data_IF_160952464368
#
_entry.id   IF_160952464368
#
_cell.length_a   1.000
_cell.length_b   1.000
_cell.length_c   1.000
_cell.angle_alpha   90.00
_cell.angle_beta   90.00
_cell.angle_gamma   90.00
#
_symmetry.space_group_name_H-M   'P 1'
#
loop_
_entity.id
_entity.type
_entity.pdbx_description
1 polymer ?
#
# COMPACT_ATOMS: atom_id res chain seq x y z
N UNK A 1 22.96 0.59 1.22
CA UNK A 1 21.90 0.76 0.01
C UNK A 1 21.05 1.79 0.18
N UNK A 2 21.26 3.09 -0.80
CA UNK A 2 20.47 4.32 -1.07
C UNK A 2 19.00 3.12 -0.97
N UNK A 3 18.08 3.88 -0.44
CA UNK A 3 16.58 3.52 -0.23
C UNK A 3 15.96 5.18 0.01
N UNK A 4 14.50 5.27 -0.74
CA UNK A 4 13.69 6.00 -0.15
C UNK A 4 12.90 5.69 0.55
N UNK A 5 11.67 6.48 0.81
CA UNK A 5 10.63 6.13 1.68
C UNK A 5 9.53 6.89 1.25
N UNK A 6 8.03 6.27 1.42
CA UNK A 6 6.80 7.12 0.90
C UNK A 6 6.16 7.92 2.42
N UNK A 7 5.95 9.13 1.61
CA UNK A 7 5.33 10.31 2.39
C UNK A 7 4.25 10.76 1.89
N UNK A 8 3.46 11.18 3.04
CA UNK A 8 2.03 11.63 3.15
C UNK A 8 1.82 12.70 3.55
N UNK A 9 1.88 14.21 3.13
CA UNK A 9 1.84 15.20 3.64
C UNK A 9 0.32 15.62 4.64
N UNK A 10 0.64 16.69 5.42
CA UNK A 10 -1.11 16.97 5.75
C UNK A 10 -2.47 17.07 5.07
N UNK A 11 -1.98 17.90 3.90
CA UNK A 11 -3.07 17.98 3.16
C UNK A 11 -3.31 16.63 2.65
N UNK A 12 -2.80 15.42 2.64
CA UNK A 12 -3.21 14.38 2.25
C UNK A 12 -2.58 13.63 0.48
N UNK A 13 -1.86 14.72 0.32
CA UNK A 13 -0.83 14.32 -1.38
C UNK A 13 -0.18 13.50 -0.70
N UNK A 14 0.16 12.28 -1.50
CA UNK A 14 1.19 11.25 -1.71
C UNK A 14 2.16 11.26 -2.36
N UNK A 15 3.14 11.30 -1.75
CA UNK A 15 4.42 11.32 -2.69
C UNK A 15 5.47 9.84 -2.69
N UNK A 16 5.13 9.21 -3.62
CA UNK A 16 5.91 7.91 -3.66
C UNK A 16 7.42 8.56 -4.83
N UNK A 17 8.62 7.89 -4.16
CA UNK A 17 9.83 7.83 -4.78
C UNK A 17 9.98 7.48 -6.05
N UNK A 18 10.45 7.96 -6.75
CA UNK A 18 11.16 7.09 -8.37
C UNK A 18 12.27 5.87 -8.03
N UNK A 19 13.16 6.01 -7.06
CA UNK A 19 14.09 5.22 -6.52
C UNK A 19 13.29 4.03 -5.85
N UNK A 20 14.43 3.08 -5.63
CA UNK A 20 14.13 1.84 -4.88
C UNK A 20 13.18 1.99 -3.16
N UNK A 21 12.11 1.60 -2.84
CA UNK A 21 10.99 1.78 -1.66
C UNK A 21 11.59 0.46 -0.82
N UNK A 22 12.19 0.77 0.20
CA UNK A 22 12.43 -0.16 1.53
C UNK A 22 12.76 1.00 2.97
N UNK A 23 10.87 0.55 3.78
CA UNK A 23 10.16 1.01 4.27
C UNK A 23 10.73 0.01 5.99
N UNK A 24 10.99 0.52 6.88
CA UNK A 24 10.76 -0.53 8.14
C UNK A 24 9.58 -0.23 8.69
N UNK A 25 8.65 -1.45 9.86
CA UNK A 25 8.14 -1.42 10.58
C UNK A 25 7.35 0.00 10.92
N UNK A 26 8.42 0.27 11.59
CA UNK A 26 8.53 1.93 12.00
C UNK A 26 7.93 3.21 11.39
N UNK A 27 8.72 2.95 9.65
CA UNK A 27 8.50 4.68 8.86
C UNK A 27 6.96 4.19 8.14
N UNK A 28 6.40 2.33 8.12
CA UNK A 28 5.37 2.33 7.83
C UNK A 28 4.61 2.93 8.83
N UNK A 29 4.18 3.05 10.06
CA UNK A 29 3.59 2.89 11.29
C UNK A 29 3.47 4.54 11.09
N UNK A 30 4.55 5.31 11.22
CA UNK A 30 4.82 6.29 11.12
C UNK A 30 4.04 7.42 9.62
N UNK A 31 4.42 6.32 8.64
CA UNK A 31 3.35 7.14 7.70
C UNK A 31 1.85 6.94 7.28
N UNK A 32 1.56 5.71 8.26
CA UNK A 32 -0.06 5.35 8.03
C UNK A 32 -0.66 5.96 9.25
N UNK A 33 -0.02 6.91 10.15
CA UNK A 33 -0.76 7.03 11.53
C UNK A 33 -0.84 6.34 12.64
N UNK A 34 -0.41 4.68 12.31
CA UNK A 34 -0.90 3.74 13.63
C UNK A 34 0.29 3.53 14.09
N UNK A 35 0.42 2.23 14.99
CA UNK A 35 1.44 1.63 15.93
C UNK A 35 2.38 0.89 15.41
N UNK A 36 3.49 0.63 15.50
CA UNK A 36 4.75 -0.36 14.70
C UNK A 36 3.90 -1.53 14.99
N UNK A 37 3.84 -2.02 16.70
CA UNK A 37 3.59 -3.22 17.05
C UNK A 37 2.04 -4.06 15.66
N UNK A 38 1.36 -2.70 15.76
CA UNK A 38 0.51 -3.65 14.75
C UNK A 38 0.77 -3.57 13.52
N UNK A 39 1.77 -2.93 12.93
CA UNK A 39 2.25 -3.18 11.52
C UNK A 39 2.99 -4.55 11.38
N UNK A 40 3.63 -5.27 12.22
CA UNK A 40 4.23 -6.07 12.61
C UNK A 40 3.79 -7.22 12.68
N UNK A 41 2.38 -7.24 13.31
CA UNK A 41 1.32 -8.16 13.10
C UNK A 41 0.85 -8.20 12.23
N UNK A 42 0.53 -7.47 11.53
CA UNK A 42 0.11 -7.69 9.77
C UNK A 42 1.01 -8.18 8.98
N UNK A 43 2.14 -7.86 9.14
CA UNK A 43 3.25 -8.37 8.07
C UNK A 43 3.24 -9.99 8.64
N UNK A 44 3.60 -9.84 9.56
CA UNK A 44 4.07 -11.44 9.90
C UNK A 44 2.19 -12.29 9.70
N UNK A 45 1.10 -11.54 9.71
CA UNK A 45 -0.07 -12.70 9.18
C UNK A 45 0.08 -12.60 7.71
N UNK A 46 0.62 -11.45 6.91
CA UNK A 46 0.40 -11.90 5.15
C UNK A 46 1.59 -12.69 4.62
N UNK A 47 2.90 -12.75 5.68
CA UNK A 47 3.48 -13.87 5.59
C UNK A 47 3.29 -15.12 5.17
N UNK A 48 2.34 -15.26 6.47
CA UNK A 48 1.83 -16.88 7.31
C UNK A 48 0.75 -17.23 6.56
N UNK A 49 -0.19 -16.29 5.94
CA UNK A 49 -0.99 -16.62 5.05
C UNK A 49 -0.32 -16.73 3.49
N UNK A 50 0.77 -16.73 3.34
CA UNK A 50 1.37 -16.62 1.78
C UNK A 50 0.89 -15.60 0.89
N UNK A 51 0.56 -14.70 1.18
CA UNK A 51 0.00 -13.25 0.46
C UNK A 51 1.23 -12.74 -0.31
N UNK A 52 2.13 -12.71 0.07
CA UNK A 52 3.55 -11.99 -0.42
C UNK A 52 4.71 -13.55 0.31
N UNK A 53 5.90 -13.22 -0.69
CA UNK A 53 7.28 -14.31 -0.50
C UNK A 53 8.00 -13.61 0.77
N UNK A 54 8.23 -13.80 1.72
CA UNK A 54 9.62 -13.20 2.62
C UNK A 54 10.97 -12.69 1.42
N UNK A 55 11.49 -13.81 0.86
CA UNK A 55 12.74 -13.21 0.03
C UNK A 55 12.30 -12.45 -1.08
N UNK A 56 11.10 -12.12 -1.29
CA UNK A 56 11.06 -11.11 -2.39
C UNK A 56 10.53 -9.68 -1.65
N UNK A 57 9.46 -9.66 -0.92
CA UNK A 57 9.22 -8.80 0.05
C UNK A 57 10.10 -7.73 1.46
N UNK A 58 11.31 -8.70 1.41
CA UNK A 58 11.78 -8.20 2.38
C UNK A 58 13.45 -8.26 2.46
N UNK A 59 13.91 -7.41 3.26
CA UNK A 59 15.20 -7.19 2.98
C UNK A 59 15.85 -6.91 4.34
N UNK A 60 16.94 -7.20 4.97
CA UNK A 60 17.34 -7.33 6.49
C UNK A 60 18.43 -6.09 6.16
N UNK A 61 18.50 -4.77 6.67
CA UNK A 61 19.66 -3.98 6.81
C UNK A 61 20.27 -4.35 8.58
N UNK A 62 21.72 -4.78 7.69
CA UNK A 62 22.71 -4.40 8.99
C UNK A 62 23.06 -3.17 9.36
N UNK A 63 23.62 -2.77 10.94
CA UNK A 63 24.05 -1.81 11.27
C UNK A 63 25.17 -1.71 12.25
N UNK A 64 26.25 -1.58 12.45
CA UNK A 64 26.75 -1.47 13.96
C UNK A 64 25.82 -1.37 15.09
N UNK A 65 25.54 -2.53 15.53
CA UNK A 65 24.35 -2.28 16.67
C UNK A 65 23.18 -2.94 16.25
N UNK A 66 22.36 -3.62 15.54
CA UNK A 66 21.54 -4.63 14.88
C UNK A 66 21.42 -4.96 13.75
N UNK A 67 20.53 -5.44 13.36
CA UNK A 67 19.35 -5.56 12.11
C UNK A 67 17.94 -5.31 12.35
N UNK A 68 17.63 -4.55 11.13
CA UNK A 68 16.63 -4.25 10.78
C UNK A 68 15.95 -4.37 9.34
N UNK A 69 14.34 -4.82 9.90
CA UNK A 69 14.02 -5.39 8.36
C UNK A 69 13.17 -4.34 7.65
N UNK A 70 13.29 -4.03 6.45
CA UNK A 70 12.74 -3.59 5.01
C UNK A 70 11.68 -4.16 4.40
N UNK A 71 10.27 -3.67 4.20
CA UNK A 71 9.76 -4.14 3.02
C UNK A 71 9.87 -3.28 2.17
N UNK A 72 9.51 -3.71 0.68
CA UNK A 72 9.09 -3.40 -0.37
C UNK A 72 7.68 -2.36 -0.26
N UNK A 73 7.28 -2.06 -1.75
CA UNK A 73 6.44 -0.99 -1.47
C UNK A 73 5.10 -2.11 -1.77
N UNK A 74 4.72 -3.20 -2.19
CA UNK A 74 3.92 -4.45 -2.03
C UNK A 74 3.55 -4.36 -0.82
N UNK A 75 4.29 -4.86 0.39
CA UNK A 75 3.80 -4.90 1.51
C UNK A 75 3.35 -3.54 1.70
N UNK A 76 3.76 -2.58 1.98
CA UNK A 76 3.45 -0.91 2.06
C UNK A 76 2.00 -1.08 1.65
N UNK A 77 1.62 -1.34 0.29
CA UNK A 77 0.46 -1.43 -0.57
C UNK A 77 -0.44 -2.70 0.39
N UNK A 78 -0.51 -3.55 0.70
CA UNK A 78 -1.30 -4.80 1.33
C UNK A 78 -1.99 -4.01 2.77
N UNK A 79 -0.73 -3.34 3.48
CA UNK A 79 -0.83 -3.13 4.87
C UNK A 79 -1.85 -1.98 4.21
N UNK A 80 -1.84 -1.26 3.63
CA UNK A 80 -2.54 0.01 3.69
C UNK A 80 -4.59 -0.21 3.35
N UNK A 81 -4.42 -1.69 2.76
CA UNK A 81 -5.62 -2.17 3.12
C UNK A 81 -6.37 -2.70 3.97
N UNK A 82 -5.11 -3.31 5.31
CA UNK A 82 -5.20 -3.80 6.92
C UNK A 82 -5.20 -3.11 7.63
N UNK A 83 -5.47 -1.18 7.21
CA UNK A 83 -5.08 -0.50 8.31
C UNK A 83 -7.05 0.57 7.89
N UNK A 84 -7.53 1.03 8.81
CA UNK A 84 -8.60 2.39 9.02
C UNK A 84 -7.93 3.39 9.35
N UNK A 85 -6.88 4.54 8.63
CA UNK A 85 -6.58 5.43 9.16
C UNK A 85 -6.93 6.58 7.74
N UNK A 86 -6.81 7.64 8.11
CA UNK A 86 -7.20 8.86 7.45
C UNK A 86 -5.65 8.56 6.19
N UNK A 87 -4.54 8.62 6.52
CA UNK A 87 -3.51 8.37 6.02
C UNK A 87 -3.69 7.24 5.03
N UNK A 88 -4.20 6.64 5.30
CA UNK A 88 -4.42 5.05 4.55
C UNK A 88 -5.22 5.26 3.93
N UNK A 89 -6.41 6.23 4.08
CA UNK A 89 -7.34 6.50 2.79
C UNK A 89 -7.03 6.86 1.94
N UNK A 90 -5.98 8.14 2.52
CA UNK A 90 -5.45 8.97 0.85
C UNK A 90 -4.36 8.06 0.35
N UNK A 91 -3.51 7.14 0.37
CA UNK A 91 -2.44 6.41 0.03
C UNK A 91 -3.58 5.07 -0.53
N UNK A 92 -4.57 4.35 -0.62
CA UNK A 92 -5.62 4.10 -1.00
C UNK A 92 -6.05 4.49 -2.50
N UNK A 93 -6.37 6.14 -2.23
CA UNK A 93 -7.17 6.74 -3.07
C UNK A 93 -6.21 7.14 -4.34
N UNK A 94 -4.58 7.23 -4.08
CA UNK A 94 -3.54 7.77 -4.61
C UNK A 94 -3.40 6.11 -5.25
N UNK A 95 -3.18 4.64 -4.87
CA UNK A 95 -3.30 3.89 -5.14
C UNK A 95 -4.07 3.58 -6.56
N UNK A 96 -5.72 3.80 -6.40
CA UNK A 96 -6.69 3.49 -7.31
C UNK A 96 -6.51 4.45 -8.25
N UNK A 97 -5.97 5.93 -8.24
CA UNK A 97 -5.71 6.96 -9.20
C UNK A 97 -4.95 6.38 -9.81
N UNK A 98 -3.62 6.08 -9.71
CA UNK A 98 -2.60 5.98 -10.41
C UNK A 98 -3.25 4.62 -11.57
N UNK A 99 -3.56 3.39 -10.83
CA UNK A 99 -3.90 2.42 -11.26
C UNK A 99 -5.31 2.63 -12.77
N UNK A 100 -6.05 3.94 -12.46
CA UNK A 100 -6.91 4.33 -13.12
C UNK A 100 -7.15 4.75 -14.43
N UNK A 101 -5.63 5.80 -14.44
CA UNK A 101 -5.37 6.73 -15.16
C UNK A 101 -4.71 5.72 -16.57
N UNK A 102 -4.39 4.74 -15.81
CA UNK A 102 -3.34 3.53 -17.12
C UNK A 102 -4.60 3.61 -18.10
N UNK A 103 -5.63 2.81 -17.54
CA UNK A 103 -7.15 2.40 -17.95
C UNK A 103 -7.79 3.43 -19.01
N UNK A 104 -7.85 4.61 -18.94
CA UNK A 104 -8.57 5.77 -19.04
C UNK A 104 -8.21 5.57 -20.97
N UNK A 105 -7.54 4.52 -21.58
CA UNK A 105 -7.18 4.72 -22.99
C UNK A 105 -8.46 3.59 -23.61
N UNK A 106 -9.20 3.47 -22.38
CA UNK A 106 -10.69 2.54 -23.55
C UNK A 106 -11.78 2.64 -22.33
N UNK A 107 -12.52 3.35 -22.64
CA UNK A 107 -13.69 3.41 -21.34
C UNK A 107 -14.31 2.65 -21.57
N UNK A 108 -14.53 1.53 -20.11
CA UNK A 108 -15.30 0.73 -19.71
C UNK A 108 -16.90 1.22 -19.84
N UNK A 109 -17.42 0.65 -21.15
CA UNK A 109 -19.14 0.81 -21.06
C UNK A 109 -19.93 0.43 -19.79
N UNK A 110 -20.50 0.35 -19.39
CA UNK A 110 -21.62 -0.15 -18.67
C UNK A 110 -22.47 0.17 -18.79
N UNK A 111 -22.98 -0.96 -19.23
CA UNK A 111 -24.79 -1.24 -20.10
C UNK A 111 -25.76 -1.30 -19.19
N UNK A 112 -26.51 -0.57 -18.53
CA UNK A 112 -27.31 -1.32 -17.71
C UNK A 112 -28.42 -1.31 -18.50
N UNK A 113 -29.05 -2.26 -18.74
CA UNK A 113 -30.14 -2.77 -19.76
C UNK A 113 -31.39 -2.71 -18.48
N UNK A 114 -32.28 -1.55 -18.25
CA UNK A 114 -33.37 -1.76 -17.49
C UNK A 114 -34.74 -2.65 -18.43
N UNK A 115 -34.96 -3.53 -17.61
CA UNK A 115 -36.39 -4.42 -18.10
C UNK A 115 -37.36 -4.17 -17.88
N UNK A 116 -37.57 -3.42 -18.73
CA UNK A 116 -39.04 -2.49 -19.21
C UNK A 116 -39.80 -3.46 -19.16
N UNK A 117 -40.67 -3.82 -18.26
CA UNK A 117 -42.20 -4.51 -18.17
C UNK A 117 -42.93 -3.63 -18.41
N UNK A 118 -43.93 -3.91 -19.71
CA UNK A 118 -45.20 -3.63 -20.36
C UNK A 118 -45.94 -5.06 -20.60
N UNK A 119 -46.94 -5.11 -19.23
CA UNK A 119 -48.12 -5.90 -19.56
C UNK A 119 -49.23 -5.12 -20.02
N UNK A 120 -50.01 -5.73 -21.48
CA UNK A 120 -51.20 -5.03 -21.53
C UNK A 120 -52.39 -5.15 -20.49
#
# INVERSE_FOLDING_TARGET
>A
MKREIITIEENGNVHVPTASIWMSACEIAALFGVFSGKVNSHIKSVFKEGLLREDEAMQTLLFKGGAVDLYNIEMVTMLSFRFASPQTKNFRQWIIGRLTEKKRTSPSLLVCYGKGGWYN
#
